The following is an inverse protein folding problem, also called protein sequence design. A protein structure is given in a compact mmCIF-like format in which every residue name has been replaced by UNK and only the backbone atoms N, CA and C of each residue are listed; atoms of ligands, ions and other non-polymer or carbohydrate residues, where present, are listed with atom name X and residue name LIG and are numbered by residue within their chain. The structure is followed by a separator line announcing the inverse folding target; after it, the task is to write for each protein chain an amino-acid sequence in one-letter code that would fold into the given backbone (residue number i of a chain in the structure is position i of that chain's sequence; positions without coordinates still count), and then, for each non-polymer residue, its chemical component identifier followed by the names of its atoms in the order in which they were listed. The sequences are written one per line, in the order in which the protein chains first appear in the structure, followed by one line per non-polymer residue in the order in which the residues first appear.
data_IF_578505491378
#
_entry.id   IF_578505491378
#
_cell.length_a   1.000
_cell.length_b   1.000
_cell.length_c   1.000
_cell.angle_alpha   90.00
_cell.angle_beta   90.00
_cell.angle_gamma   90.00
#
_symmetry.space_group_name_H-M   'P 1'
#
loop_
_entity.id
_entity.type
_entity.pdbx_description
1 polymer ?
#
# COMPACT_ATOMS: atom_id res chain seq x y z
N UNK A 1 1.36 0.12 -44.88
CA UNK A 1 0.78 1.30 -44.27
C UNK A 1 -0.18 0.54 -43.24
N UNK A 2 0.25 0.89 -42.15
CA UNK A 2 -1.34 0.20 -41.32
C UNK A 2 -0.90 1.05 -40.21
N UNK A 3 -1.72 1.57 -39.24
CA UNK A 3 -1.60 2.70 -38.31
C UNK A 3 -1.71 1.72 -36.97
N UNK A 4 -1.46 2.29 -35.99
CA UNK A 4 -1.02 2.14 -34.57
C UNK A 4 -2.01 2.62 -33.90
N UNK A 5 -3.15 2.33 -33.54
CA UNK A 5 -4.01 3.09 -32.62
C UNK A 5 -3.37 2.83 -31.05
N UNK A 6 -3.15 4.34 -30.75
CA UNK A 6 -2.31 4.30 -29.19
C UNK A 6 -3.53 4.12 -28.22
N UNK A 7 -3.52 3.26 -27.75
CA UNK A 7 -4.53 3.28 -26.57
C UNK A 7 -4.12 3.62 -25.27
N UNK A 8 -4.38 4.98 -25.41
CA UNK A 8 -4.52 6.28 -23.58
C UNK A 8 -5.41 5.37 -23.05
N UNK A 9 -4.51 5.00 -22.30
CA UNK A 9 -5.26 5.09 -20.51
C UNK A 9 -5.73 5.78 -19.82
N UNK A 10 -7.01 6.10 -19.93
CA UNK A 10 -7.26 7.51 -19.00
C UNK A 10 -7.54 6.73 -17.89
N UNK A 11 -7.39 7.83 -16.76
CA UNK A 11 -7.23 7.81 -15.48
C UNK A 11 -8.73 7.91 -15.09
N UNK A 12 -9.50 6.78 -15.02
CA UNK A 12 -11.35 7.11 -14.57
C UNK A 12 -11.66 6.68 -13.17
N UNK A 13 -10.84 7.98 -12.45
CA UNK A 13 -11.50 7.88 -10.73
C UNK A 13 -12.85 8.89 -10.69
N UNK A 14 -13.42 9.49 -11.78
CA UNK A 14 -14.38 10.60 -11.64
C UNK A 14 -16.15 9.90 -12.22
N UNK A 15 -16.63 9.69 -11.65
CA UNK A 15 -18.28 9.74 -11.51
C UNK A 15 -19.24 10.54 -12.98
N UNK A 16 -18.21 11.12 -13.40
CA UNK A 16 -18.82 11.61 -14.86
C UNK A 16 -18.58 11.08 -16.03
N UNK A 17 -17.44 10.20 -15.78
CA UNK A 17 -16.82 9.61 -16.69
C UNK A 17 -17.27 7.82 -17.13
N UNK A 18 -18.61 7.70 -16.48
CA UNK A 18 -19.40 6.55 -17.21
C UNK A 18 -21.28 6.86 -16.91
N UNK A 19 -21.95 6.09 -17.65
CA UNK A 19 -23.19 6.19 -17.64
C UNK A 19 -23.65 5.02 -16.41
N UNK A 20 -23.41 5.43 -15.32
CA UNK A 20 -23.61 4.58 -14.06
C UNK A 20 -24.94 5.13 -13.90
N UNK A 21 -25.93 3.98 -13.90
CA UNK A 21 -27.22 3.57 -13.51
C UNK A 21 -27.18 3.34 -12.28
N UNK A 22 -26.76 4.37 -11.50
CA UNK A 22 -27.47 4.15 -10.01
C UNK A 22 -28.31 5.23 -9.70
N UNK A 23 -29.34 4.44 -8.77
CA UNK A 23 -30.16 5.02 -8.67
C UNK A 23 -30.10 6.53 -7.67
N UNK A 24 -31.03 7.59 -8.64
CA UNK A 24 -30.70 9.18 -7.87
C UNK A 24 -30.74 9.21 -6.46
N UNK A 25 -29.78 9.15 -5.87
CA UNK A 25 -29.80 9.71 -4.66
C UNK A 25 -30.31 10.93 -4.57
N UNK A 26 -31.11 12.09 -4.04
CA UNK A 26 -31.67 12.97 -3.89
C UNK A 26 -31.38 13.48 -2.47
N UNK A 27 -29.64 13.62 -2.67
CA UNK A 27 -29.66 14.75 -1.56
C UNK A 27 -29.85 16.39 -2.08
N UNK A 28 -30.92 16.62 -1.20
CA UNK A 28 -31.21 17.69 -1.36
C UNK A 28 -30.47 18.60 -0.89
N UNK A 29 -29.80 19.32 -1.91
CA UNK A 29 -28.81 20.59 -1.19
C UNK A 29 -29.95 21.73 -1.02
N UNK A 30 -29.99 22.14 0.71
CA UNK A 30 -30.44 22.96 1.13
C UNK A 30 -29.14 23.79 1.15
N UNK A 31 -29.82 24.86 -0.72
CA UNK A 31 -29.14 25.65 -0.32
C UNK A 31 -29.70 27.02 0.40
N UNK A 32 -29.13 27.07 1.49
CA UNK A 32 -29.66 28.52 2.18
C UNK A 32 -28.75 29.38 1.88
N UNK A 33 -29.47 30.46 1.38
CA UNK A 33 -29.39 31.10 0.56
C UNK A 33 -28.44 32.35 1.67
N UNK A 34 -27.49 32.79 1.75
CA UNK A 34 -26.56 32.99 2.23
C UNK A 34 -25.65 33.94 1.39
N UNK A 35 -26.16 35.32 1.26
CA UNK A 35 -25.59 36.41 0.79
C UNK A 35 -23.92 36.35 0.50
N UNK A 36 -22.78 35.35 0.68
CA UNK A 36 -21.76 35.60 0.40
C UNK A 36 -21.20 36.23 -0.57
N UNK A 37 -20.70 37.04 -0.90
CA UNK A 37 -19.91 37.97 -1.84
C UNK A 37 -18.89 37.12 -2.18
N UNK A 38 -18.45 36.79 -3.71
CA UNK A 38 -17.67 36.31 -4.76
C UNK A 38 -16.16 36.52 -4.33
N UNK A 39 -15.54 36.37 -3.17
CA UNK A 39 -14.51 37.26 -2.49
C UNK A 39 -13.01 36.56 -3.19
N UNK A 40 -12.86 36.79 -4.52
CA UNK A 40 -11.41 36.26 -5.19
C UNK A 40 -10.10 36.52 -4.44
N UNK A 41 -9.84 35.81 -3.93
CA UNK A 41 -8.77 36.37 -3.39
C UNK A 41 -7.21 36.21 -4.28
N UNK A 42 -6.58 37.16 -4.25
CA UNK A 42 -5.06 36.53 -5.35
C UNK A 42 -4.27 36.16 -4.37
N UNK A 43 -3.48 35.75 -4.83
CA UNK A 43 -1.80 35.02 -4.80
C UNK A 43 -1.10 35.90 -3.73
N UNK A 44 -0.56 35.20 -3.00
CA UNK A 44 0.56 35.64 -2.01
C UNK A 44 2.28 35.97 -2.38
N UNK A 45 2.16 35.42 -4.04
CA UNK A 45 3.64 35.38 -4.56
C UNK A 45 3.44 36.22 -5.28
N UNK A 46 4.79 37.32 -5.22
CA UNK A 46 5.08 38.82 -5.66
C UNK A 46 4.81 38.75 -7.12
N UNK A 47 5.21 37.23 -7.96
CA UNK A 47 5.03 37.59 -9.28
C UNK A 47 4.03 36.86 -10.04
N UNK A 48 2.78 36.80 -9.22
CA UNK A 48 2.18 36.01 -9.22
C UNK A 48 0.72 37.24 -9.70
N UNK A 49 0.00 37.13 -10.63
CA UNK A 49 -1.76 37.90 -11.00
C UNK A 49 -2.71 36.86 -10.61
N UNK A 50 -2.72 35.62 -10.36
CA UNK A 50 -3.70 34.80 -10.55
C UNK A 50 -4.99 34.92 -9.12
N UNK A 51 -6.35 35.37 -9.24
CA UNK A 51 -6.99 35.61 -8.73
C UNK A 51 -7.76 33.83 -8.41
N UNK A 52 -8.13 33.55 -7.41
CA UNK A 52 -8.84 32.39 -7.03
C UNK A 52 -10.06 32.24 -5.85
N UNK A 53 -10.98 31.85 -6.19
CA UNK A 53 -12.20 31.19 -5.21
C UNK A 53 -11.24 30.69 -4.05
N UNK A 54 -10.36 29.42 -3.75
CA UNK A 54 -10.01 28.83 -3.24
C UNK A 54 -8.38 29.14 -3.32
N UNK A 55 -7.75 29.79 -2.51
CA UNK A 55 -6.06 29.79 -2.01
C UNK A 55 -6.01 28.66 -0.89
N UNK A 56 -4.86 27.62 -1.09
CA UNK A 56 -4.54 26.81 -0.54
C UNK A 56 -3.17 27.45 0.97
N UNK A 57 -3.39 27.51 2.24
CA UNK A 57 -2.52 28.19 2.87
C UNK A 57 -1.13 27.35 3.39
N UNK A 58 0.18 28.14 2.74
CA UNK A 58 1.68 26.91 3.31
C UNK A 58 1.67 26.50 5.06
N UNK A 59 1.62 25.67 5.06
CA UNK A 59 1.87 25.30 6.39
C UNK A 59 3.05 25.73 7.06
N UNK A 60 4.12 26.12 6.44
CA UNK A 60 5.62 27.04 7.04
C UNK A 60 5.38 28.25 7.14
N UNK A 61 5.13 29.19 6.25
CA UNK A 61 5.04 30.64 6.09
C UNK A 61 3.43 31.06 6.21
N UNK A 62 2.63 30.22 6.33
CA UNK A 62 1.08 30.65 6.73
C UNK A 62 0.40 31.24 5.21
N UNK A 63 1.23 31.89 4.22
CA UNK A 63 0.75 32.72 3.45
C UNK A 63 -0.53 31.75 2.72
N UNK A 64 -1.03 32.52 1.66
CA UNK A 64 -1.92 32.06 0.92
C UNK A 64 -1.44 32.03 -0.57
N UNK A 65 -1.74 31.26 -1.12
CA UNK A 65 -1.23 30.99 -2.45
C UNK A 65 -2.28 29.86 -3.70
N UNK A 66 -2.15 30.47 -4.72
CA UNK A 66 -2.71 29.54 -5.57
C UNK A 66 -2.42 28.02 -6.04
N UNK A 67 -2.56 27.19 -6.86
CA UNK A 67 -2.54 25.47 -7.04
C UNK A 67 -1.58 25.85 -7.67
N UNK A 68 -1.05 26.94 -8.33
CA UNK A 68 0.49 26.76 -9.07
C UNK A 68 1.45 27.40 -7.90
N UNK A 69 1.23 27.88 -7.33
CA UNK A 69 2.18 28.22 -6.07
C UNK A 69 1.82 27.96 -4.86
N UNK A 70 1.14 26.76 -4.66
CA UNK A 70 1.32 25.98 -3.04
C UNK A 70 2.45 25.38 -2.64
N UNK A 71 3.54 24.75 -3.59
CA UNK A 71 4.53 24.49 -3.02
C UNK A 71 5.34 24.70 -2.55
N UNK A 72 6.23 24.67 -1.35
CA UNK A 72 7.29 25.72 -0.75
C UNK A 72 8.36 26.29 -1.82
N UNK A 73 8.56 25.50 -2.60
CA UNK A 73 9.84 25.80 -3.37
C UNK A 73 9.66 26.98 -4.46
N UNK A 74 8.45 26.26 -5.01
CA UNK A 74 7.73 27.57 -6.40
C UNK A 74 7.58 29.24 -6.00
N UNK A 75 6.55 28.96 -4.37
CA UNK A 75 6.97 30.69 -3.82
C UNK A 75 7.41 31.12 -2.99
N UNK A 76 8.73 30.64 -3.43
CA UNK A 76 10.21 30.99 -2.56
C UNK A 76 9.83 30.92 -1.16
N UNK A 77 9.59 29.93 -0.31
CA UNK A 77 9.37 30.36 0.83
C UNK A 77 10.33 30.53 1.98
N UNK A 78 10.23 31.43 2.70
CA UNK A 78 10.83 32.15 3.53
C UNK A 78 11.39 31.18 4.72
N UNK A 79 10.63 30.18 5.22
CA UNK A 79 10.66 29.27 5.75
C UNK A 79 11.13 27.92 5.14
N UNK A 80 11.64 27.59 4.00
CA UNK A 80 11.98 26.63 3.27
C UNK A 80 12.89 25.97 4.08
N UNK A 81 14.36 26.31 4.32
CA UNK A 81 15.21 26.01 4.93
C UNK A 81 14.91 24.96 6.16
N UNK A 82 14.17 25.65 6.87
CA UNK A 82 13.45 25.20 8.32
C UNK A 82 12.74 23.91 8.42
N UNK A 83 11.72 24.14 7.35
CA UNK A 83 10.92 22.70 7.13
C UNK A 83 11.73 22.00 6.03
N UNK A 84 13.31 21.97 5.79
CA UNK A 84 13.48 20.92 5.25
C UNK A 84 14.34 20.00 6.21
N UNK A 85 14.95 20.80 6.93
CA UNK A 85 15.76 20.27 8.32
C UNK A 85 15.65 19.87 9.20
N UNK A 86 13.93 20.63 9.51
CA UNK A 86 13.08 19.66 10.51
C UNK A 86 12.61 17.89 9.89
N UNK A 87 12.60 18.27 8.90
CA UNK A 87 12.16 16.80 8.26
C UNK A 87 13.39 15.79 8.20
N UNK A 88 14.12 16.36 7.71
CA UNK A 88 15.55 15.92 7.82
C UNK A 88 15.66 14.99 9.21
N UNK A 89 15.68 15.76 9.88
CA UNK A 89 16.29 15.87 11.56
C UNK A 89 14.79 14.28 11.91
N UNK A 90 13.64 14.87 11.57
CA UNK A 90 13.01 13.69 12.17
C UNK A 90 13.23 12.29 10.49
N UNK A 91 13.51 12.25 9.67
CA UNK A 91 14.06 11.13 8.91
C UNK A 91 15.02 10.53 9.46
N UNK A 92 15.98 11.17 10.24
CA UNK A 92 17.52 10.95 11.07
C UNK A 92 16.83 10.38 11.74
N UNK A 93 15.75 11.06 12.93
CA UNK A 93 15.55 9.73 14.08
C UNK A 93 14.81 9.04 13.86
N UNK A 94 13.74 8.34 12.43
CA UNK A 94 13.45 7.77 12.40
C UNK A 94 14.71 6.42 11.82
N UNK A 95 15.38 6.61 11.24
CA UNK A 95 16.06 5.99 10.68
C UNK A 95 17.43 5.29 12.47
N UNK A 96 17.07 6.15 13.19
CA UNK A 96 18.09 6.25 14.33
C UNK A 96 16.49 4.65 15.03
N UNK A 97 15.52 4.95 15.16
CA UNK A 97 14.87 4.36 16.07
C UNK A 97 14.77 2.87 14.83
N UNK A 98 14.70 2.54 13.95
CA UNK A 98 14.59 1.82 12.73
C UNK A 98 16.11 0.49 13.07
N UNK A 99 17.49 1.13 13.56
CA UNK A 99 18.53 0.51 13.76
C UNK A 99 18.35 -0.09 15.54
N UNK A 100 17.74 0.49 16.69
CA UNK A 100 17.08 0.35 17.57
C UNK A 100 15.88 -1.18 17.91
N UNK A 101 15.20 -1.32 16.53
CA UNK A 101 14.19 -1.89 16.52
C UNK A 101 14.62 -3.03 16.67
N UNK A 102 14.26 -4.47 17.50
CA UNK A 102 14.59 -5.67 17.54
C UNK A 102 14.09 -6.68 16.09
N UNK A 103 15.46 -6.90 15.90
CA UNK A 103 15.03 -7.64 14.21
C UNK A 103 14.82 -8.86 14.35
N UNK A 104 14.47 -9.84 15.86
CA UNK A 104 13.94 -10.50 15.96
C UNK A 104 12.56 -11.45 15.20
N UNK A 105 11.80 -10.36 14.99
CA UNK A 105 10.51 -10.27 14.05
C UNK A 105 11.09 -10.74 12.43
N UNK A 106 12.29 -9.95 12.47
CA UNK A 106 12.40 -10.52 10.70
C UNK A 106 13.55 -12.12 10.91
N UNK A 107 13.90 -12.23 11.86
CA UNK A 107 14.64 -13.70 11.72
C UNK A 107 13.74 -14.82 11.87
N UNK A 108 12.31 -14.32 12.48
CA UNK A 108 11.22 -15.81 12.42
C UNK A 108 10.72 -15.56 10.49
N UNK A 109 10.43 -14.63 9.87
CA UNK A 109 10.26 -14.64 8.78
C UNK A 109 11.26 -15.19 7.97
N UNK A 110 12.70 -15.62 8.57
CA UNK A 110 13.50 -15.92 7.82
C UNK A 110 13.52 -17.65 7.96
N UNK A 111 12.96 -18.53 8.69
CA UNK A 111 12.72 -19.83 9.31
C UNK A 111 11.99 -20.60 7.66
N UNK A 112 13.07 -21.82 7.13
CA UNK A 112 12.62 -22.52 5.93
C UNK A 112 11.23 -23.22 6.58
N UNK A 113 9.74 -23.27 6.16
CA UNK A 113 8.54 -24.00 6.41
C UNK A 113 8.67 -24.99 6.02
N UNK A 114 10.01 -26.05 5.82
CA UNK A 114 9.72 -27.39 5.95
C UNK A 114 10.18 -27.73 7.00
N UNK A 115 9.04 -29.24 7.31
CA UNK A 115 9.29 -30.01 8.22
C UNK A 115 10.85 -30.68 8.74
N UNK A 116 11.74 -30.21 9.25
CA UNK A 116 13.18 -31.18 9.11
C UNK A 116 12.50 -31.83 11.02
N UNK A 117 12.07 -32.92 10.88
CA UNK A 117 12.05 -33.85 12.13
C UNK A 117 12.77 -33.24 13.21
N UNK A 118 12.88 -32.84 14.01
CA UNK A 118 13.53 -32.21 15.60
C UNK A 118 14.56 -33.53 15.90
N UNK A 119 15.55 -33.63 14.67
CA UNK A 119 16.93 -34.63 15.56
C UNK A 119 16.97 -34.17 16.82
N UNK A 120 17.01 -34.69 17.98
CA UNK A 120 17.67 -34.44 19.22
C UNK A 120 18.43 -34.01 19.51
N UNK A 121 18.89 -32.64 19.55
CA UNK A 121 20.67 -32.02 19.61
C UNK A 121 20.53 -30.69 20.26
N UNK A 122 20.57 -30.41 21.32
CA UNK A 122 20.61 -29.32 22.03
C UNK A 122 21.94 -28.84 21.27
N UNK A 123 21.76 -27.49 20.33
CA UNK A 123 22.85 -26.58 20.21
C UNK A 123 21.93 -25.64 19.80
N UNK A 124 22.89 -24.31 20.39
CA UNK A 124 22.49 -23.15 20.59
C UNK A 124 22.75 -22.93 19.28
N UNK A 125 22.12 -22.15 18.15
CA UNK A 125 22.45 -21.81 16.95
C UNK A 125 22.66 -20.00 16.87
N UNK A 126 24.43 -20.00 16.61
CA UNK A 126 24.91 -18.91 16.38
C UNK A 126 24.12 -18.01 16.01
N UNK A 127 24.45 -16.75 16.40
CA UNK A 127 23.58 -15.15 15.57
C UNK A 127 23.80 -15.66 13.87
N UNK A 128 22.77 -15.86 13.43
CA UNK A 128 23.08 -15.33 11.42
C UNK A 128 23.38 -14.31 10.84
N UNK A 129 25.34 -14.11 10.47
CA UNK A 129 25.02 -12.78 10.12
C UNK A 129 24.08 -11.91 9.14
N UNK A 130 24.31 -10.66 9.25
CA UNK A 130 23.45 -10.13 8.86
C UNK A 130 23.84 -10.12 7.24
N UNK A 131 24.76 -10.55 6.65
CA UNK A 131 24.65 -10.77 5.17
C UNK A 131 24.24 -12.50 4.90
N UNK A 132 23.94 -12.95 5.78
CA UNK A 132 23.65 -14.54 5.57
C UNK A 132 21.82 -14.47 5.55
N UNK A 133 21.57 -13.50 6.40
CA UNK A 133 20.34 -13.86 6.54
C UNK A 133 19.72 -12.60 5.20
N UNK A 134 20.62 -11.56 4.69
CA UNK A 134 19.89 -11.03 3.56
C UNK A 134 19.95 -11.89 2.36
N UNK A 135 20.83 -13.27 2.14
CA UNK A 135 21.20 -13.77 1.53
C UNK A 135 19.70 -14.79 1.36
N UNK A 136 19.60 -15.24 2.34
CA UNK A 136 18.31 -16.44 2.63
C UNK A 136 17.48 -15.89 2.50
N UNK A 137 17.03 -14.72 2.41
CA UNK A 137 15.36 -13.78 2.20
C UNK A 137 15.84 -13.63 0.65
N UNK A 138 16.58 -13.43 -0.05
CA UNK A 138 16.74 -13.54 -1.40
C UNK A 138 16.63 -14.91 -1.84
N UNK A 139 16.82 -15.51 -1.58
CA UNK A 139 16.68 -17.12 -1.85
C UNK A 139 15.39 -17.48 -1.73
N UNK A 140 14.70 -17.49 -0.46
CA UNK A 140 13.13 -17.50 -0.15
C UNK A 140 12.37 -17.17 -0.96
N UNK A 141 12.34 -15.68 -1.14
CA UNK A 141 11.81 -14.79 -3.03
C UNK A 141 11.75 -15.13 -3.54
N UNK A 142 13.21 -15.44 -4.31
CA UNK A 142 13.31 -15.95 -5.47
C UNK A 142 12.59 -17.59 -5.78
N UNK A 143 12.60 -18.48 -4.80
CA UNK A 143 11.99 -19.52 -4.67
C UNK A 143 10.78 -19.57 -5.27
N UNK A 144 9.66 -18.45 -4.26
CA UNK A 144 8.57 -18.04 -4.39
C UNK A 144 8.34 -17.58 -5.70
N UNK A 145 9.09 -16.51 -6.05
CA UNK A 145 8.47 -16.65 -7.03
C UNK A 145 8.69 -17.23 -8.45
N UNK A 146 9.67 -18.32 -8.22
CA UNK A 146 9.61 -19.19 -9.49
C UNK A 146 8.46 -20.79 -9.03
N UNK A 147 8.10 -20.80 -7.95
CA UNK A 147 7.01 -21.65 -7.40
C UNK A 147 5.33 -21.31 -7.47
N UNK A 148 5.35 -19.75 -7.32
CA UNK A 148 4.56 -19.17 -6.76
C UNK A 148 3.28 -19.46 -8.17
N UNK A 149 2.03 -20.05 -7.75
CA UNK A 149 0.85 -20.36 -8.91
C UNK A 149 -0.19 -19.16 -8.37
N UNK A 150 -1.16 -19.08 -9.76
CA UNK A 150 -1.64 -18.12 -10.27
C UNK A 150 -2.85 -18.07 -9.47
N UNK A 151 -3.30 -17.07 -8.47
CA UNK A 151 -3.98 -17.01 -7.71
C UNK A 151 -5.72 -16.80 -8.71
N UNK A 152 -6.23 -18.41 -9.11
CA UNK A 152 -7.27 -18.06 -10.18
C UNK A 152 -6.79 -18.15 -11.36
N UNK A 153 -8.04 -17.62 -12.38
CA UNK A 153 -8.02 -17.59 -13.84
C UNK A 153 -7.18 -16.29 -14.26
N UNK A 154 -7.90 -14.95 -13.76
CA UNK A 154 -7.32 -13.91 -13.66
C UNK A 154 -6.08 -13.64 -13.27
N UNK A 155 -5.47 -14.60 -12.67
CA UNK A 155 -3.89 -14.30 -12.37
C UNK A 155 -3.23 -14.71 -13.49
N UNK A 156 -3.12 -16.39 -13.80
CA UNK A 156 -2.83 -16.89 -14.83
C UNK A 156 -2.46 -16.31 -16.45
N UNK A 157 -3.11 -15.10 -16.64
CA UNK A 157 -3.16 -14.26 -18.08
C UNK A 157 -1.96 -12.65 -17.35
N UNK A 158 -1.57 -12.92 -15.98
CA UNK A 158 -0.86 -11.29 -15.94
C UNK A 158 0.62 -11.59 -16.41
N UNK A 159 0.88 -10.89 -17.12
CA UNK A 159 2.70 -10.77 -17.14
C UNK A 159 3.56 -10.63 -15.81
N UNK A 160 4.88 -10.80 -15.96
CA UNK A 160 5.80 -10.87 -14.53
C UNK A 160 5.58 -9.77 -14.23
N UNK A 161 5.18 -8.22 -14.97
CA UNK A 161 5.56 -7.41 -13.97
C UNK A 161 4.26 -7.10 -13.62
N UNK A 162 2.80 -7.31 -13.62
CA UNK A 162 1.77 -7.05 -12.58
C UNK A 162 1.78 -8.22 -12.21
N UNK A 163 2.48 -9.26 -11.82
CA UNK A 163 2.40 -10.10 -10.63
C UNK A 163 2.89 -9.59 -8.92
N UNK A 164 1.84 -9.89 -8.45
CA UNK A 164 2.57 -10.04 -6.92
C UNK A 164 2.65 -11.01 -6.04
N UNK A 165 3.53 -11.34 -5.44
CA UNK A 165 3.83 -12.76 -5.19
C UNK A 165 3.58 -12.61 -3.78
N UNK A 166 2.13 -13.63 -2.80
CA UNK A 166 2.59 -13.86 -1.72
C UNK A 166 2.18 -14.93 -1.43
N UNK A 167 2.68 -15.02 0.06
CA UNK A 167 2.59 -16.57 1.17
C UNK A 167 1.24 -16.72 1.39
N UNK A 168 0.42 -17.32 1.35
CA UNK A 168 -0.80 -17.99 1.82
C UNK A 168 -0.71 -19.52 3.00
N UNK A 169 -1.60 -19.38 4.39
CA UNK A 169 -1.64 -20.48 4.72
C UNK A 169 -2.73 -20.35 6.04
N UNK A 170 -3.08 -21.31 5.87
CA UNK A 170 -4.12 -21.24 7.33
C UNK A 170 -4.12 -21.54 8.51
N UNK A 171 -4.86 -20.93 9.25
CA UNK A 171 -3.95 -21.51 10.90
C UNK A 171 -4.89 -22.78 11.14
N UNK A 172 -4.40 -23.60 11.92
CA UNK A 172 -4.84 -24.74 12.31
C UNK A 172 -6.14 -24.75 13.30
N UNK A 173 -6.74 -23.75 13.50
CA UNK A 173 -8.26 -23.54 14.40
C UNK A 173 -8.90 -23.61 13.00
N UNK A 174 -8.91 -22.85 11.83
CA UNK A 174 -9.57 -23.10 10.85
C UNK A 174 -9.76 -23.94 10.12
N UNK A 175 -8.56 -24.30 9.62
CA UNK A 175 -8.60 -26.53 8.89
C UNK A 175 -7.57 -26.71 9.53
N UNK A 176 -7.50 -27.73 10.44
CA UNK A 176 -6.68 -28.51 10.80
C UNK A 176 -5.97 -29.48 10.10
N UNK A 177 -6.97 -29.71 9.05
CA UNK A 177 -6.56 -30.92 7.80
C UNK A 177 -4.95 -30.36 6.93
N UNK A 178 -5.23 -28.65 7.34
CA UNK A 178 -4.23 -27.77 5.82
C UNK A 178 -3.34 -27.36 6.43
N UNK A 179 -2.23 -28.16 6.65
CA UNK A 179 -0.97 -27.19 6.75
C UNK A 179 -0.22 -26.36 5.92
N UNK A 180 -0.83 -26.75 4.87
CA UNK A 180 -0.19 -26.27 3.36
C UNK A 180 0.13 -24.42 3.41
N UNK A 181 1.57 -24.24 3.42
CA UNK A 181 1.77 -22.81 2.78
C UNK A 181 2.61 -22.47 1.48
N UNK A 182 1.52 -21.92 0.37
CA UNK A 182 1.90 -21.70 -0.67
C UNK A 182 2.14 -20.70 -1.46
N UNK A 183 3.00 -20.80 -2.17
CA UNK A 183 3.38 -19.13 -2.90
C UNK A 183 2.33 -18.83 -4.01
N UNK A 184 1.40 -17.86 -4.37
CA UNK A 184 0.70 -17.43 -5.00
C UNK A 184 0.98 -16.00 -5.98
N UNK A 185 0.61 -15.63 -6.94
CA UNK A 185 0.80 -14.37 -7.55
C UNK A 185 -0.66 -14.28 -7.75
N UNK A 186 -0.56 -12.70 -7.63
CA UNK A 186 -1.86 -11.93 -7.26
C UNK A 186 -1.75 -11.22 -8.54
N UNK A 187 -2.65 -9.96 -8.92
CA UNK A 187 -2.40 -8.65 -9.34
C UNK A 187 -1.72 -7.61 -8.60
N UNK A 188 -1.16 -6.53 -8.84
CA UNK A 188 -0.77 -5.84 -8.00
C UNK A 188 -1.59 -4.80 -7.64
N UNK A 189 -2.45 -5.03 -8.76
CA UNK A 189 -4.14 -3.74 -7.75
C UNK A 189 -4.67 -4.77 -7.17
N UNK A 190 -4.71 -5.68 -7.00
CA UNK A 190 -6.21 -6.77 -6.76
C UNK A 190 -6.61 -6.27 -5.11
N UNK A 191 -7.81 -5.81 -5.05
CA UNK A 191 -8.19 -5.52 -3.57
C UNK A 191 -8.07 -6.79 -2.81
N UNK A 192 -7.71 -6.19 -1.26
CA UNK A 192 -7.17 -7.21 -0.53
C UNK A 192 -8.60 -7.93 0.12
N UNK A 193 -9.89 -8.14 -0.33
CA UNK A 193 -10.72 -8.78 -0.10
C UNK A 193 -11.07 -9.65 -1.36
N UNK A 194 -10.52 -9.40 -2.39
CA UNK A 194 -10.52 -10.37 -3.86
C UNK A 194 -9.74 -11.68 -3.05
N UNK A 195 -8.59 -11.25 -2.80
CA UNK A 195 -7.12 -12.06 -2.21
C UNK A 195 -7.65 -13.08 -1.02
N UNK A 196 -8.52 -12.53 0.09
CA UNK A 196 -8.86 -13.47 1.24
C UNK A 196 -9.77 -14.06 0.47
N UNK A 197 -10.91 -13.58 -0.51
CA UNK A 197 -11.64 -14.90 -1.65
C UNK A 197 -11.11 -15.91 -1.59
N UNK A 198 -10.30 -15.76 -2.59
CA UNK A 198 -9.37 -16.41 -3.09
C UNK A 198 -8.86 -17.74 -2.09
N UNK A 199 -8.40 -17.34 -0.90
CA UNK A 199 -7.56 -17.92 0.21
C UNK A 199 -8.73 -18.71 0.81
N UNK A 200 -9.86 -18.33 1.09
CA UNK A 200 -10.77 -19.21 1.43
C UNK A 200 -11.17 -20.07 0.58
N UNK A 201 -11.55 -19.61 -0.44
CA UNK A 201 -12.02 -20.92 -1.36
C UNK A 201 -10.74 -22.25 -1.40
N UNK A 202 -9.62 -21.37 -1.61
CA UNK A 202 -8.31 -22.25 -1.58
C UNK A 202 -8.08 -23.15 -0.79
N UNK A 203 -8.35 -22.92 0.25
CA UNK A 203 -7.58 -23.75 1.89
C UNK A 203 -9.14 -24.40 2.36
N UNK A 204 -10.65 -24.15 1.61
CA UNK A 204 -11.54 -24.43 2.04
C UNK A 204 -11.99 -24.58 3.44
N UNK A 205 -11.96 -22.77 3.51
CA UNK A 205 -12.29 -22.52 5.33
C UNK A 205 -13.98 -22.13 5.12
N UNK A 206 -14.55 -22.95 5.87
CA UNK A 206 -15.90 -22.69 6.37
C UNK A 206 -16.52 -21.09 6.88
N UNK A 207 -17.02 -20.45 6.00
CA UNK A 207 -17.68 -19.59 6.63
C UNK A 207 -18.29 -19.13 7.99
N UNK A 208 -17.91 -18.53 9.19
CA UNK A 208 -18.83 -18.69 10.15
C UNK A 208 -20.35 -17.71 9.74
N UNK A 209 -21.27 -18.48 11.08
CA UNK A 209 -22.55 -18.03 10.74
C UNK A 209 -22.72 -16.41 11.04
N UNK A 210 -22.37 -15.61 11.37
CA UNK A 210 -22.35 -14.22 11.67
C UNK A 210 -21.51 -13.26 10.65
N UNK A 211 -20.92 -13.70 9.53
CA UNK A 211 -20.33 -13.10 8.30
C UNK A 211 -18.65 -13.70 8.52
N UNK A 212 -18.23 -13.18 7.30
CA UNK A 212 -16.73 -13.79 7.17
C UNK A 212 -15.65 -12.12 7.77
N UNK A 213 -15.67 -12.64 9.18
CA UNK A 213 -14.36 -12.43 9.29
C UNK A 213 -13.00 -13.68 9.24
N UNK A 214 -12.48 -13.17 8.20
CA UNK A 214 -11.18 -13.69 7.78
C UNK A 214 -9.85 -12.75 8.62
N UNK A 215 -9.33 -13.36 9.54
CA UNK A 215 -8.36 -12.39 9.86
C UNK A 215 -7.15 -12.69 9.47
N UNK A 216 -6.64 -11.56 8.70
CA UNK A 216 -5.26 -11.69 8.18
C UNK A 216 -4.21 -11.31 9.36
N UNK A 217 -3.34 -12.05 9.25
CA UNK A 217 -2.58 -11.42 9.84
C UNK A 217 -1.15 -11.85 8.72
N UNK A 218 -0.95 -10.04 8.70
CA UNK A 218 0.59 -9.88 8.19
C UNK A 218 1.05 -10.11 9.42
N UNK A 219 1.91 -10.89 9.20
CA UNK A 219 3.63 -11.36 10.02
C UNK A 219 4.39 -9.83 9.60
N UNK A 220 4.42 -9.15 10.67
CA UNK A 220 5.09 -7.79 10.79
C UNK A 220 4.56 -6.98 9.91
N UNK A 221 3.82 -6.14 11.21
CA UNK A 221 3.35 -4.48 11.92
C UNK A 221 4.06 -4.29 13.43
N UNK A 222 5.52 -3.96 13.61
CA UNK A 222 5.80 -3.27 14.89
C UNK A 222 4.96 -2.20 15.23
N UNK A 223 4.26 -2.35 16.38
CA UNK A 223 3.31 -1.12 17.12
C UNK A 223 4.73 -0.08 17.27
#
# INVERSE_FOLDING_TARGET
MADAIKLARKIHSSVTAHECQAPSRNVQDEVTNAEAGTCQQRCQFSDCTKTQMLLLECEACKGQFCIGHKQKETHQCPKLWTATDEARAEREAGVRNAEDLDRTALHSVSRPLHHVEPHSGSSESKPVSARSRATAARLTLMQAKMHAKPAGRVASSLSAEDRFVIRLSVSAELNPSSTDVAPFFVGKFWPLGKVLDFAQQHFAVKAPPSGTIIELYVDNIPK
#
